data_IF_575430759245
#
_entry.id   IF_575430759245
#
_cell.length_a   1.000
_cell.length_b   1.000
_cell.length_c   1.000
_cell.angle_alpha   90.00
_cell.angle_beta   90.00
_cell.angle_gamma   90.00
#
_symmetry.space_group_name_H-M   'P 1'
#
loop_
_entity.id
_entity.type
_entity.pdbx_description
1 polymer ?
#
# COMPACT_ATOMS: atom_id res chain seq x y z
N UNK A 1 -10.67 9.50 -7.03
CA UNK A 1 -11.67 9.31 -6.74
C UNK A 1 -12.56 7.69 -7.02
N UNK A 2 -12.48 7.55 -8.08
CA UNK A 2 -12.99 6.03 -8.67
C UNK A 2 -12.46 4.37 -7.77
N UNK A 3 -11.10 4.69 -7.59
CA UNK A 3 -10.94 4.00 -6.12
C UNK A 3 -11.99 3.98 -4.96
N UNK A 4 -11.63 5.11 -4.58
CA UNK A 4 -12.86 4.74 -3.34
C UNK A 4 -13.84 4.89 -3.51
N UNK A 5 -14.79 4.95 -4.57
CA UNK A 5 -15.68 4.55 -4.91
C UNK A 5 -15.99 3.56 -5.30
N UNK A 6 -15.69 2.52 -5.64
CA UNK A 6 -15.31 0.93 -6.15
C UNK A 6 -15.60 0.39 -4.53
N UNK A 7 -14.79 0.71 -3.00
CA UNK A 7 -14.99 0.60 -2.00
C UNK A 7 -15.64 0.77 -1.48
N UNK A 8 -16.59 1.72 -1.08
CA UNK A 8 -17.81 2.41 -0.78
C UNK A 8 -19.30 2.20 -1.17
N UNK A 9 -19.37 1.99 -2.18
CA UNK A 9 -20.65 1.59 -3.08
C UNK A 9 -20.76 0.47 -3.36
N UNK A 10 -21.93 0.04 -3.31
CA UNK A 10 -22.16 -1.45 -4.06
C UNK A 10 -21.60 -1.79 -5.38
N UNK A 11 -21.02 -3.08 -5.23
CA UNK A 11 -20.28 -3.57 -6.57
C UNK A 11 -21.09 -3.60 -8.27
N UNK A 12 -22.49 -3.53 -8.21
CA UNK A 12 -23.37 -2.94 -8.69
C UNK A 12 -24.20 -1.70 -8.85
N UNK A 13 -23.12 -0.64 -9.10
CA UNK A 13 -23.29 0.74 -9.04
C UNK A 13 -23.22 0.94 -10.34
N UNK A 14 -24.04 1.41 -10.83
CA UNK A 14 -24.25 1.44 -12.60
C UNK A 14 -23.46 2.56 -13.19
N UNK A 15 -23.00 3.55 -12.68
CA UNK A 15 -22.72 4.77 -13.13
C UNK A 15 -21.29 4.45 -12.66
N UNK A 16 -20.84 3.99 -11.85
CA UNK A 16 -19.30 3.27 -11.65
C UNK A 16 -18.87 2.74 -12.16
N UNK A 17 -19.83 1.82 -12.87
CA UNK A 17 -19.04 0.71 -13.68
C UNK A 17 -19.09 1.34 -14.64
N UNK A 18 -19.83 2.10 -15.08
CA UNK A 18 -19.67 2.76 -16.78
C UNK A 18 -18.17 3.81 -17.01
N UNK A 19 -17.99 4.70 -15.56
CA UNK A 19 -16.84 5.34 -15.40
C UNK A 19 -15.54 4.48 -15.38
N UNK A 20 -15.79 3.22 -14.71
CA UNK A 20 -14.97 2.41 -14.62
C UNK A 20 -14.04 1.73 -16.05
N UNK A 21 -15.02 1.44 -17.01
CA UNK A 21 -15.28 1.18 -18.08
C UNK A 21 -14.75 1.79 -18.85
N UNK A 22 -15.38 3.18 -18.89
CA UNK A 22 -15.07 4.09 -19.63
C UNK A 22 -13.43 4.24 -20.04
N UNK A 23 -12.63 4.42 -18.44
CA UNK A 23 -11.17 4.82 -18.05
C UNK A 23 -10.37 4.02 -18.70
N UNK A 24 -11.19 2.81 -18.44
CA UNK A 24 -10.50 1.48 -18.97
C UNK A 24 -10.03 1.54 -20.38
N UNK A 25 -11.25 1.89 -21.33
CA UNK A 25 -11.05 1.91 -22.73
C UNK A 25 -10.33 2.96 -23.17
N UNK A 26 -9.53 3.90 -22.59
CA UNK A 26 -8.96 4.90 -22.73
C UNK A 26 -7.15 4.73 -22.55
N UNK A 27 -7.01 3.28 -21.13
CA UNK A 27 -6.25 3.37 -21.05
C UNK A 27 -5.30 2.01 -21.64
N UNK A 28 -3.77 2.75 -22.18
CA UNK A 28 -3.02 1.88 -22.97
C UNK A 28 -1.96 0.86 -21.59
N UNK A 29 -1.61 0.19 -22.32
CA UNK A 29 -0.45 -0.70 -21.47
C UNK A 29 1.03 0.68 -21.36
N UNK A 30 1.42 0.50 -20.00
CA UNK A 30 2.52 1.60 -19.49
C UNK A 30 3.15 1.49 -20.49
N UNK A 31 4.22 2.57 -20.55
CA UNK A 31 5.24 2.49 -21.38
C UNK A 31 6.15 3.23 -20.23
N UNK A 32 6.21 3.81 -19.60
CA UNK A 32 7.18 4.32 -18.21
C UNK A 32 6.15 3.42 -17.10
N UNK A 33 7.23 3.53 -15.84
CA UNK A 33 6.98 2.83 -14.78
C UNK A 33 6.50 3.89 -13.78
N UNK A 34 6.37 5.29 -13.89
CA UNK A 34 5.42 6.25 -13.39
C UNK A 34 3.85 5.72 -13.69
N UNK A 35 3.04 5.48 -14.55
CA UNK A 35 2.12 5.12 -14.93
C UNK A 35 1.26 3.70 -14.24
N UNK A 36 2.62 2.90 -14.09
CA UNK A 36 1.98 1.32 -12.64
C UNK A 36 0.99 2.33 -11.80
N UNK A 37 1.02 3.13 -11.40
CA UNK A 37 0.79 4.19 -10.46
C UNK A 37 -0.64 3.84 -10.39
N UNK A 38 -0.96 4.90 -11.31
CA UNK A 38 -2.03 5.19 -12.12
C UNK A 38 -2.95 3.73 -12.29
N UNK A 39 -2.17 2.92 -12.85
CA UNK A 39 -2.41 1.66 -13.30
C UNK A 39 -3.28 1.07 -12.08
N UNK A 40 -2.58 0.64 -11.46
CA UNK A 40 -2.89 -0.12 -9.94
C UNK A 40 -4.22 0.06 -9.60
N UNK A 41 -4.64 1.53 -9.18
CA UNK A 41 -5.87 1.78 -8.86
C UNK A 41 -6.81 2.08 -9.36
N UNK A 42 -6.49 1.83 -11.39
CA UNK A 42 -8.24 1.12 -12.16
C UNK A 42 -7.82 0.26 -12.34
N UNK A 43 -7.20 -0.99 -12.27
CA UNK A 43 -7.05 -2.10 -11.87
C UNK A 43 -7.90 -3.02 -10.78
N UNK A 44 -7.15 -2.10 -9.51
CA UNK A 44 -8.11 -2.46 -8.20
C UNK A 44 -9.42 -1.99 -8.41
N UNK A 45 -9.79 -0.52 -8.95
CA UNK A 45 -11.23 -0.29 -8.90
C UNK A 45 -11.91 -1.26 -9.74
N UNK A 46 -11.87 -1.84 -11.22
CA UNK A 46 -12.09 -2.66 -11.72
C UNK A 46 -12.08 -4.33 -10.99
N UNK A 47 -11.62 -4.40 -10.57
CA UNK A 47 -11.59 -5.75 -9.42
C UNK A 47 -12.37 -6.11 -8.71
N UNK A 48 -12.59 -4.78 -7.71
CA UNK A 48 -13.88 -4.68 -6.94
C UNK A 48 -14.85 -4.65 -7.29
N UNK A 49 -15.22 -4.13 -8.56
CA UNK A 49 -16.59 -4.50 -9.24
C UNK A 49 -16.65 -5.41 -10.24
N UNK A 50 -16.30 -6.65 -9.98
CA UNK A 50 -15.92 -7.93 -10.76
C UNK A 50 -16.33 -7.71 -12.18
N UNK A 51 -15.52 -6.76 -12.75
CA UNK A 51 -15.51 -6.68 -14.64
C UNK A 51 -14.61 -7.90 -14.80
N UNK A 52 -15.65 -8.03 -16.13
CA UNK A 52 -15.07 -9.38 -16.79
C UNK A 52 -13.35 -9.39 -17.04
N UNK A 53 -12.56 -10.52 -17.03
CA UNK A 53 -11.08 -10.36 -17.43
C UNK A 53 -10.92 -9.63 -18.94
N UNK A 54 -11.37 -9.84 -19.44
CA UNK A 54 -11.36 -9.98 -21.06
C UNK A 54 -12.10 -8.26 -21.26
N UNK A 55 -12.55 -7.72 -20.29
CA UNK A 55 -12.87 -6.26 -20.24
C UNK A 55 -11.88 -5.58 -21.34
N UNK A 56 -11.97 -4.94 -22.33
CA UNK A 56 -11.23 -4.16 -23.80
C UNK A 56 -10.49 -2.80 -22.77
N UNK A 57 -9.70 -2.67 -23.05
CA UNK A 57 -8.76 -1.50 -23.09
C UNK A 57 -8.20 -0.85 -24.42
N UNK A 58 -7.20 0.06 -24.34
CA UNK A 58 -7.02 0.88 -25.88
C UNK A 58 -6.23 -0.09 -26.26
N UNK A 59 -5.72 -0.94 -25.93
CA UNK A 59 -4.35 -2.03 -26.70
C UNK A 59 -4.25 -3.33 -26.11
N UNK A 60 -5.06 -3.40 -24.63
CA UNK A 60 -4.78 -4.72 -24.05
C UNK A 60 -6.65 -5.29 -23.72
N UNK A 61 -6.47 -6.53 -22.43
CA UNK A 61 -7.86 -6.17 -21.49
C UNK A 61 -6.86 -5.91 -20.26
N UNK A 62 -8.11 -6.28 -19.26
CA UNK A 62 -7.97 -6.44 -17.88
C UNK A 62 -7.02 -7.34 -17.31
N UNK A 63 -7.04 -8.38 -17.83
CA UNK A 63 -6.07 -9.28 -17.68
C UNK A 63 -4.77 -9.00 -18.12
N UNK A 64 -5.02 -8.70 -18.97
CA UNK A 64 -2.95 -8.29 -19.57
C UNK A 64 -2.38 -6.87 -19.09
N UNK A 65 -3.81 -6.16 -18.24
CA UNK A 65 -2.67 -4.99 -17.32
C UNK A 65 -2.92 -5.45 -16.12
N UNK A 66 -3.71 -6.28 -15.94
CA UNK A 66 -2.85 -7.22 -14.63
C UNK A 66 -1.74 -7.75 -14.23
N UNK A 67 -1.43 -8.32 -15.15
CA UNK A 67 -0.31 -9.25 -15.52
C UNK A 67 1.15 -8.66 -15.78
N UNK A 68 0.74 -7.37 -16.43
CA UNK A 68 1.61 -6.27 -16.03
C UNK A 68 1.91 -5.22 -15.13
N UNK A 69 1.09 -5.56 -14.03
CA UNK A 69 1.45 -4.85 -12.71
C UNK A 69 2.20 -6.03 -12.03
N UNK A 70 2.05 -6.89 -12.15
CA UNK A 70 2.52 -8.85 -11.62
C UNK A 70 4.18 -8.61 -12.09
N UNK A 71 4.11 -8.03 -13.57
CA UNK A 71 6.23 -7.81 -14.11
C UNK A 71 6.44 -6.83 -13.16
N UNK A 72 5.76 -5.77 -13.42
CA UNK A 72 6.20 -4.58 -12.94
C UNK A 72 6.84 -4.42 -11.41
N UNK A 73 6.01 -5.34 -10.47
CA UNK A 73 6.41 -5.76 -9.31
C UNK A 73 7.09 -6.38 -9.06
N UNK A 74 7.49 -7.69 -10.01
CA UNK A 74 8.60 -8.95 -9.95
C UNK A 74 9.89 -8.26 -9.99
N UNK A 75 10.34 -7.25 -11.27
CA UNK A 75 11.28 -6.66 -11.67
C UNK A 75 11.71 -5.82 -9.98
N UNK A 76 11.03 -4.92 -9.65
CA UNK A 76 11.11 -4.23 -8.75
C UNK A 76 11.32 -4.88 -7.38
N UNK A 77 10.98 -5.77 -6.89
CA UNK A 77 11.44 -6.73 -6.18
C UNK A 77 12.50 -7.29 -6.03
N UNK A 78 13.35 -7.68 -6.96
CA UNK A 78 14.63 -8.35 -7.16
C UNK A 78 15.74 -7.94 -5.94
N UNK A 79 15.25 -5.92 -6.09
CA UNK A 79 15.97 -5.19 -5.62
C UNK A 79 15.57 -4.96 -3.68
N UNK A 80 14.24 -5.25 -3.49
CA UNK A 80 13.73 -5.72 -2.39
C UNK A 80 14.39 -6.86 -1.31
N UNK A 81 14.53 -8.43 -2.55
CA UNK A 81 14.62 -9.19 -2.16
C UNK A 81 16.54 -9.69 -1.55
N UNK A 82 16.96 -8.43 -2.16
CA UNK A 82 18.26 -8.18 -1.66
C UNK A 82 18.42 -7.47 -0.68
N UNK A 83 17.72 -5.81 -0.39
CA UNK A 83 18.10 -5.50 0.57
C UNK A 83 17.17 -5.97 2.41
N UNK A 84 15.92 -6.85 1.59
CA UNK A 84 15.72 -7.92 3.41
C UNK A 84 16.84 -8.93 3.15
N UNK A 85 17.61 -9.60 2.19
CA UNK A 85 18.25 -10.73 2.43
C UNK A 85 19.70 -10.65 2.86
N UNK A 86 20.10 -9.73 1.79
CA UNK A 86 22.10 -9.24 2.25
C UNK A 86 22.17 -7.77 2.76
N UNK A 87 21.05 -7.33 3.45
CA UNK A 87 21.02 -5.94 4.31
C UNK A 87 21.36 -5.04 3.74
N UNK A 88 21.82 -4.69 2.20
CA UNK A 88 21.83 -3.77 2.23
C UNK A 88 20.88 -2.43 2.17
N UNK A 89 21.47 -1.33 2.50
CA UNK A 89 20.73 -0.22 2.71
C UNK A 89 19.25 -0.18 2.01
N UNK A 90 18.19 0.54 2.24
CA UNK A 90 16.90 0.59 1.55
C UNK A 90 17.23 2.31 1.00
N UNK A 91 17.38 2.15 -0.49
CA UNK A 91 17.60 3.10 -1.50
C UNK A 91 15.91 4.53 -0.83
N UNK A 92 16.68 5.52 -1.26
CA UNK A 92 15.71 6.45 -1.39
C UNK A 92 14.41 5.67 -2.49
N UNK A 93 13.24 6.30 -2.18
CA UNK A 93 11.95 5.90 -3.27
C UNK A 93 12.09 6.92 -5.02
N UNK A 94 13.19 7.84 -4.48
CA UNK A 94 12.71 8.96 -5.79
C UNK A 94 13.21 8.82 -7.21
N UNK A 95 14.01 7.58 -7.12
CA UNK A 95 14.78 7.08 -8.44
C UNK A 95 13.28 6.16 -8.70
N UNK A 96 14.06 5.66 -9.88
CA UNK A 96 13.50 4.68 -11.04
C UNK A 96 13.50 3.36 -10.52
N UNK A 97 12.44 2.14 -10.45
CA UNK A 97 12.64 0.84 -9.85
C UNK A 97 13.78 0.54 -10.07
N UNK A 98 14.11 0.04 -10.64
CA UNK A 98 15.56 -0.16 -11.23
C UNK A 98 16.43 0.31 -10.11
N UNK A 99 16.55 1.23 -9.32
CA UNK A 99 17.22 1.75 -8.32
C UNK A 99 16.39 1.85 -7.35
N UNK A 100 15.22 1.63 -7.15
CA UNK A 100 14.53 2.29 -5.73
C UNK A 100 13.95 1.20 -5.66
N UNK A 101 13.60 0.19 -6.32
CA UNK A 101 12.50 -1.07 -6.16
C UNK A 101 11.38 -0.94 -5.79
N UNK A 102 10.40 -1.19 -5.29
CA UNK A 102 8.85 -1.02 -4.90
C UNK A 102 8.50 0.70 -4.38
N UNK A 103 9.81 1.25 -3.92
CA UNK A 103 9.47 2.07 -3.01
C UNK A 103 9.71 3.59 -4.53
N UNK A 104 9.85 3.14 -5.18
CA UNK A 104 9.84 4.21 -6.47
C UNK A 104 8.17 4.06 -6.46
N UNK A 105 7.58 3.05 -6.23
CA UNK A 105 6.32 3.29 -6.16
C UNK A 105 5.27 4.04 -5.15
N UNK A 106 4.01 4.72 -5.26
CA UNK A 106 3.39 5.57 -4.65
C UNK A 106 2.96 3.85 -3.33
N UNK A 107 3.44 4.68 -1.69
CA UNK A 107 2.97 3.98 -0.66
C UNK A 107 4.31 3.02 -0.44
N UNK A 108 5.51 3.09 -1.44
CA UNK A 108 6.27 2.12 -1.32
C UNK A 108 6.01 0.28 -2.52
N UNK A 109 4.59 0.85 -2.84
CA UNK A 109 4.28 -0.66 -4.18
C UNK A 109 3.18 -1.38 -3.16
N UNK A 110 2.54 -0.67 -1.83
CA UNK A 110 1.52 -1.35 -1.51
C UNK A 110 0.01 -0.96 -2.31
N UNK A 111 -0.61 -0.11 -2.89
CA UNK A 111 -1.52 -0.05 -3.87
C UNK A 111 -1.20 -1.36 -5.33
N UNK A 112 -0.03 -1.70 -5.53
CA UNK A 112 -0.11 -2.38 -6.64
C UNK A 112 -0.03 -3.90 -6.22
N UNK A 113 -0.06 -4.27 -4.78
CA UNK A 113 0.10 -5.20 -4.41
C UNK A 113 -1.34 -5.26 -3.90
N UNK A 114 -1.88 -4.60 -3.39
CA UNK A 114 -3.52 -4.71 -3.25
C UNK A 114 -4.60 -4.55 -4.41
N UNK A 115 -3.68 -4.21 -5.53
CA UNK A 115 -4.81 -4.32 -6.65
C UNK A 115 -4.30 -5.87 -7.45
N UNK A 116 -3.23 -6.79 -7.21
CA UNK A 116 -3.28 -7.99 -7.37
C UNK A 116 -3.88 -8.66 -7.05
N UNK A 117 -4.04 -8.72 -5.36
CA UNK A 117 -4.41 -9.38 -5.09
C UNK A 117 -6.19 -8.98 -4.92
N UNK A 118 -6.72 -8.06 -5.17
CA UNK A 118 -8.40 -8.32 -5.84
C UNK A 118 -8.14 -8.80 -7.27
N UNK A 119 -7.23 -8.69 -7.78
CA UNK A 119 -6.66 -9.61 -9.68
C UNK A 119 -7.18 -10.92 -9.41
N UNK A 120 -6.81 -11.42 -7.91
CA UNK A 120 -6.84 -12.86 -8.16
C UNK A 120 -7.88 -13.14 -7.79
N UNK A 121 -8.89 -12.22 -6.95
CA UNK A 121 -10.28 -12.86 -6.52
C UNK A 121 -11.10 -12.48 -7.13
N UNK A 122 -10.80 -11.75 -8.60
CA UNK A 122 -11.20 -11.26 -9.51
C UNK A 122 -11.60 -12.31 -10.82
N UNK A 123 -10.47 -12.87 -10.56
CA UNK A 123 -10.04 -14.51 -11.63
C UNK A 123 -9.18 -14.03 -12.74
N UNK A 124 -8.54 -12.47 -12.43
CA UNK A 124 -7.82 -12.09 -13.48
C UNK A 124 -6.25 -13.11 -13.48
N UNK A 125 -5.63 -13.21 -12.63
CA UNK A 125 -4.78 -13.73 -12.41
C UNK A 125 -5.01 -15.14 -11.72
N UNK A 126 -4.52 -16.37 -12.43
CA UNK A 126 -4.70 -17.71 -11.99
C UNK A 126 -4.18 -18.82 -12.13
N UNK A 127 -3.81 -19.75 -11.58
CA UNK A 127 -2.88 -20.96 -11.83
C UNK A 127 -1.10 -19.99 -11.30
N UNK A 128 -0.31 -20.19 -12.86
CA UNK A 128 0.93 -19.50 -12.00
C UNK A 128 0.82 -18.45 -11.70
N UNK A 129 0.23 -17.24 -12.32
CA UNK A 129 0.25 -15.83 -11.63
C UNK A 129 -0.41 -16.12 -10.49
N UNK A 130 -1.33 -16.63 -10.03
CA UNK A 130 -1.63 -16.81 -8.23
C UNK A 130 -0.33 -17.24 -7.96
N UNK A 131 0.50 -18.05 -7.96
CA UNK A 131 1.59 -18.29 -7.23
C UNK A 131 2.57 -17.04 -7.38
N UNK A 132 2.83 -16.89 -8.54
CA UNK A 132 3.63 -15.32 -8.70
C UNK A 132 3.44 -14.50 -7.17
N UNK A 133 1.83 -14.31 -7.63
CA UNK A 133 1.27 -12.95 -6.29
C UNK A 133 1.58 -13.73 -5.04
N UNK A 134 1.71 -14.71 -4.50
CA UNK A 134 1.25 -15.27 -3.27
C UNK A 134 2.78 -15.07 -3.04
N UNK A 135 4.07 -15.34 -3.78
CA UNK A 135 5.43 -14.85 -3.56
C UNK A 135 5.90 -13.77 -3.31
N UNK A 136 5.18 -12.91 -4.12
CA UNK A 136 5.23 -11.30 -4.49
C UNK A 136 4.62 -11.20 -2.54
N UNK A 137 3.71 -11.10 -1.98
CA UNK A 137 2.83 -10.73 -0.74
C UNK A 137 4.15 -11.84 0.31
N UNK A 138 4.59 -12.92 -0.04
CA UNK A 138 5.07 -13.55 1.53
C UNK A 138 7.07 -12.59 1.31
N UNK A 139 7.13 -12.05 0.29
CA UNK A 139 8.02 -10.96 0.37
C UNK A 139 7.86 -9.74 1.01
N UNK A 140 6.33 -9.14 0.72
CA UNK A 140 6.10 -7.69 1.62
C UNK A 140 6.10 -8.49 2.99
N UNK A 141 5.38 -9.64 3.21
CA UNK A 141 5.55 -9.88 4.62
C UNK A 141 7.00 -9.96 5.51
N UNK A 142 7.73 -10.42 4.96
CA UNK A 142 9.34 -10.09 5.58
C UNK A 142 9.69 -8.91 5.46
N UNK A 143 9.45 -8.00 4.43
CA UNK A 143 9.76 -6.66 3.82
C UNK A 143 9.12 -5.92 5.33
N UNK A 144 8.00 -6.11 6.09
CA UNK A 144 7.41 -4.90 6.75
C UNK A 144 8.13 -5.06 8.23
N UNK A 145 8.68 -5.69 8.76
CA UNK A 145 9.05 -5.74 10.37
C UNK A 145 10.83 -5.34 9.71
N UNK A 146 10.95 -5.64 8.81
CA UNK A 146 12.75 -4.69 8.63
C UNK A 146 12.12 -3.45 8.04
N UNK A 147 11.02 -2.58 7.62
CA UNK A 147 10.61 -1.18 6.63
C UNK A 147 10.54 -0.72 8.21
N UNK A 148 9.63 -1.37 9.34
CA UNK A 148 9.26 -0.52 10.12
C UNK A 148 10.39 -0.26 11.39
N UNK A 149 11.25 -1.04 11.49
CA UNK A 149 12.84 -0.86 12.54
C UNK A 149 13.45 0.03 11.59
N UNK A 150 13.66 0.24 10.01
CA UNK A 150 14.03 1.45 8.92
C UNK A 150 13.67 2.70 9.36
N UNK A 151 12.06 2.55 9.90
CA UNK A 151 11.97 4.26 10.08
C UNK A 151 12.14 4.67 11.10
N UNK A 152 12.61 3.57 12.85
CA UNK A 152 12.90 4.05 13.92
C UNK A 152 14.46 4.41 13.69
N UNK A 153 15.17 3.77 12.79
CA UNK A 153 16.55 4.00 12.58
C UNK A 153 17.20 5.28 11.47
N UNK A 154 16.18 5.31 11.19
CA UNK A 154 15.99 6.77 10.10
C UNK A 154 15.61 8.08 11.27
N UNK A 155 14.69 8.26 11.66
CA UNK A 155 14.70 9.06 13.10
C UNK A 155 15.48 9.35 13.81
N UNK A 156 16.14 7.99 14.39
CA UNK A 156 17.54 8.59 15.14
C UNK A 156 19.19 9.13 13.87
N UNK A 157 18.76 8.97 12.81
CA UNK A 157 19.73 9.83 11.55
C UNK A 157 19.32 11.07 11.66
N UNK A 158 17.54 11.01 11.48
CA UNK A 158 17.52 12.72 11.14
C UNK A 158 18.10 13.40 12.75
N UNK A 159 17.35 12.67 13.61
CA UNK A 159 18.45 13.77 15.39
C UNK A 159 19.66 13.98 15.18
N UNK A 160 20.31 12.55 14.60
CA UNK A 160 21.89 12.94 14.53
C UNK A 160 22.22 13.79 13.50
N UNK A 161 21.71 14.17 12.65
CA UNK A 161 21.87 15.01 11.80
C UNK A 161 21.67 16.70 11.57
N UNK A 162 20.67 16.63 13.12
CA UNK A 162 20.46 18.50 13.88
C UNK A 162 19.04 18.83 13.04
N UNK A 163 18.33 17.60 13.11
CA UNK A 163 16.83 18.11 12.80
C UNK A 163 16.36 17.90 14.24
N UNK A 164 15.29 18.39 14.72
CA UNK A 164 14.51 18.63 16.09
C UNK A 164 13.83 17.75 16.26
N UNK A 165 14.34 16.92 17.56
CA UNK A 165 13.57 15.87 17.90
C UNK A 165 12.30 15.54 17.61
N UNK A 166 11.41 16.55 17.79
CA UNK A 166 9.84 16.51 17.64
C UNK A 166 9.38 16.59 15.85
N UNK A 167 10.02 17.24 15.45
CA UNK A 167 10.05 17.07 14.10
C UNK A 167 9.94 15.91 13.41
N UNK A 168 11.58 15.07 13.61
CA UNK A 168 12.13 13.48 13.46
C UNK A 168 10.81 12.58 13.99
N UNK A 169 10.91 12.56 15.27
CA UNK A 169 9.42 11.75 15.71
C UNK A 169 8.24 12.25 15.17
N UNK A 170 7.74 13.37 14.69
CA UNK A 170 6.45 13.52 13.63
C UNK A 170 6.67 12.99 12.60
N UNK A 171 7.40 12.84 11.79
CA UNK A 171 8.06 12.80 10.36
C UNK A 171 8.37 10.61 10.62
N UNK A 172 8.75 10.08 11.79
CA UNK A 172 8.66 8.75 11.82
C UNK A 172 7.16 8.01 11.89
N UNK A 173 6.85 8.72 13.41
CA UNK A 173 5.50 8.35 13.65
C UNK A 173 4.94 8.34 12.73
N UNK A 174 4.59 8.74 11.73
CA UNK A 174 3.79 9.13 10.59
C UNK A 174 3.55 8.04 9.76
N UNK A 175 4.86 8.19 9.46
CA UNK A 175 5.68 7.21 8.44
C UNK A 175 5.22 5.54 8.46
N UNK A 176 5.52 5.67 10.11
CA UNK A 176 5.35 3.91 10.42
C UNK A 176 3.95 3.70 10.66
N UNK A 177 3.04 5.16 11.00
CA UNK A 177 1.61 4.72 10.70
C UNK A 177 0.82 4.42 9.63
N UNK A 178 1.62 4.50 8.66
CA UNK A 178 0.81 4.77 7.44
C UNK A 178 1.60 3.29 6.61
N UNK A 179 2.70 2.96 7.06
CA UNK A 179 3.43 2.18 6.58
C UNK A 179 2.69 0.37 7.38
N UNK A 180 2.16 0.73 8.68
CA UNK A 180 1.36 -0.37 9.62
C UNK A 180 0.00 -0.79 9.00
N UNK A 181 -0.47 0.82 8.59
CA UNK A 181 -2.12 0.80 7.97
C UNK A 181 -1.88 -0.21 6.83
N UNK A 182 -0.94 0.39 5.85
CA UNK A 182 -0.94 -0.71 4.12
C UNK A 182 -0.81 -1.83 4.63
N UNK A 183 0.46 -2.23 5.95
CA UNK A 183 0.55 -3.76 5.91
C UNK A 183 -0.84 -4.78 6.17
N UNK A 184 -1.40 -3.95 7.26
CA UNK A 184 -2.71 -4.58 8.12
C UNK A 184 -3.71 -4.75 6.75
N UNK A 185 -4.40 -3.89 5.71
CA UNK A 185 -4.95 -3.72 4.35
C UNK A 185 -4.55 -4.98 3.95
N UNK A 186 -3.66 -4.87 3.58
CA UNK A 186 -2.86 -5.98 2.28
C UNK A 186 -2.92 -7.23 2.69
N UNK A 187 -2.61 -7.37 4.05
CA UNK A 187 -2.25 -8.96 4.71
C UNK A 187 -3.74 -9.18 4.89
N UNK A 188 -4.55 -8.55 5.49
CA UNK A 188 -6.10 -8.65 5.46
C UNK A 188 -6.75 -9.33 4.56
N UNK A 189 -6.83 -8.15 3.93
CA UNK A 189 -7.64 -8.51 1.98
C UNK A 189 -7.20 -9.96 1.73
N UNK A 190 -5.39 -9.95 1.53
CA UNK A 190 -4.87 -11.47 0.66
C UNK A 190 -5.19 -12.91 2.21
N UNK A 191 -5.57 -12.50 3.58
CA UNK A 191 -6.55 -13.48 4.50
C UNK A 191 -8.10 -13.50 3.73
N UNK A 192 -8.39 -12.44 3.50
CA UNK A 192 -9.60 -12.60 3.26
C UNK A 192 -10.35 -13.35 2.01
N UNK A 193 -9.55 -13.33 0.91
CA UNK A 193 -9.60 -13.93 -0.40
C UNK A 193 -9.01 -14.85 -0.82
N UNK A 194 -8.29 -15.93 0.52
CA UNK A 194 -7.42 -17.03 0.42
C UNK A 194 -6.59 -17.28 -0.33
N UNK A 195 -5.78 -16.09 -0.57
CA UNK A 195 -4.59 -15.83 -1.26
C UNK A 195 -3.33 -16.17 -0.34
N UNK A 196 -3.33 -15.80 1.05
CA UNK A 196 -2.62 -15.60 2.14
C UNK A 196 -3.34 -16.59 3.39
N UNK A 197 -2.34 -17.84 3.90
CA UNK A 197 -3.17 -17.97 5.10
C UNK A 197 -2.83 -17.40 6.02
N UNK A 198 -3.47 -17.97 7.69
CA UNK A 198 -2.69 -17.05 8.56
C UNK A 198 -1.91 -17.02 9.15
N UNK A 199 -1.15 -18.18 8.89
CA UNK A 199 0.71 -18.66 9.55
C UNK A 199 1.27 -17.50 8.67
N UNK A 200 1.22 -17.87 7.13
CA UNK A 200 2.12 -16.86 6.30
C UNK A 200 2.15 -15.55 6.91
N UNK A 201 0.53 -15.11 6.74
CA UNK A 201 0.61 -12.89 7.24
C UNK A 201 0.73 -13.33 8.96
N UNK A 202 0.71 -14.21 9.88
CA UNK A 202 0.48 -13.75 11.47
C UNK A 202 1.79 -12.50 11.43
N UNK A 203 3.50 -13.30 11.53
CA UNK A 203 4.40 -12.69 11.84
C UNK A 203 4.41 -11.23 11.63
N UNK A 204 3.87 -10.43 10.08
CA UNK A 204 4.02 -9.44 9.39
C UNK A 204 2.63 -8.56 10.28
N UNK A 205 1.37 -9.14 10.17
CA UNK A 205 0.42 -8.59 10.92
C UNK A 205 0.90 -8.45 12.31
N UNK A 206 1.25 -9.16 13.11
CA UNK A 206 1.42 -8.88 14.63
C UNK A 206 2.99 -7.59 14.74
N UNK A 207 3.41 -7.33 13.50
CA UNK A 207 4.46 -6.43 13.77
C UNK A 207 3.90 -5.09 13.24
N UNK A 208 3.00 -4.91 12.60
CA UNK A 208 2.35 -4.05 12.19
C UNK A 208 1.33 -3.74 13.33
N UNK A 209 0.41 -4.55 14.43
CA UNK A 209 -0.20 -4.26 15.28
C UNK A 209 0.57 -3.93 16.60
N UNK A 210 2.26 -4.50 16.88
CA UNK A 210 2.82 -3.98 17.48
C UNK A 210 3.18 -2.32 17.52
N UNK A 211 3.44 -2.33 16.19
CA UNK A 211 3.81 -0.67 15.58
C UNK A 211 2.78 0.16 16.10
N UNK A 212 1.38 -0.26 15.52
CA UNK A 212 0.37 0.41 15.64
C UNK A 212 0.26 0.92 17.77
N UNK A 213 0.09 -0.07 18.08
CA UNK A 213 0.07 0.48 19.51
C UNK A 213 1.02 1.73 19.92
N UNK A 214 2.42 1.12 19.49
CA UNK A 214 3.79 1.85 20.05
C UNK A 214 3.62 3.42 19.38
N UNK A 215 2.85 3.44 17.98
CA UNK A 215 2.53 4.45 17.20
C UNK A 215 1.61 5.41 17.96
N UNK A 216 0.31 4.82 18.28
CA UNK A 216 -0.88 5.69 19.09
C UNK A 216 -0.41 6.01 20.39
N UNK A 217 0.54 5.24 21.31
CA UNK A 217 1.25 5.69 22.48
C UNK A 217 1.86 6.99 22.42
N UNK A 218 2.84 6.90 21.34
CA UNK A 218 3.58 8.00 20.87
C UNK A 218 3.33 9.55 20.15
N UNK A 219 2.00 8.76 19.71
CA UNK A 219 1.30 10.14 18.76
C UNK A 219 0.70 10.86 19.95
N UNK A 220 0.46 10.32 21.09
CA UNK A 220 -0.91 11.00 22.11
C UNK A 220 0.22 11.57 23.23
N UNK A 221 1.44 10.99 23.62
CA UNK A 221 2.11 11.49 24.88
C UNK A 221 3.11 12.54 24.18
N UNK A 222 4.06 12.17 22.96
CA UNK A 222 5.35 12.90 22.46
C UNK A 222 5.02 13.80 21.13
N UNK A 223 4.40 13.50 20.03
CA UNK A 223 4.02 14.06 18.99
C UNK A 223 2.55 15.28 18.72
N UNK A 224 1.93 14.72 19.26
CA UNK A 224 0.59 15.97 19.29
C UNK A 224 -0.28 15.43 20.59
N UNK A 225 0.55 15.80 22.00
CA UNK A 225 -0.45 15.38 23.32
C UNK A 225 -0.99 16.41 23.67
N UNK A 226 -1.73 17.68 22.18
CA UNK A 226 -2.71 18.64 22.84
C UNK A 226 -3.81 18.50 21.13
N UNK A 227 -3.50 17.33 20.43
CA UNK A 227 -4.27 17.49 19.19
C UNK A 227 -4.11 18.20 18.58
N UNK A 228 -3.47 18.92 18.58
CA UNK A 228 -3.51 20.37 17.69
C UNK A 228 -2.80 19.88 16.20
N UNK A 229 -2.59 19.11 15.85
CA UNK A 229 -2.22 18.58 14.32
C UNK A 229 -3.51 18.37 13.43
N UNK A 230 -4.69 17.92 13.60
CA UNK A 230 -5.72 17.89 13.08
C UNK A 230 -7.07 19.00 13.05
N UNK A 231 -6.09 20.57 13.94
CA UNK A 231 -6.82 21.25 14.22
C UNK A 231 -6.99 21.95 12.85
N UNK A 232 -8.17 23.10 12.90
CA UNK A 232 -8.19 24.30 12.34
C UNK A 232 -7.53 25.26 11.37
N UNK A 233 -6.29 25.44 12.94
CA UNK A 233 -5.37 26.23 13.09
C UNK A 233 -4.17 25.25 12.47
N UNK A 234 -3.58 24.42 12.40
CA UNK A 234 -2.86 23.73 11.98
C UNK A 234 -3.09 23.72 9.89
N UNK A 235 -4.48 23.27 9.97
CA UNK A 235 -4.92 23.08 8.14
C UNK A 235 -4.69 24.31 7.63
N UNK A 236 -4.61 25.97 8.27
CA UNK A 236 -4.79 26.91 7.84
C UNK A 236 -3.63 27.52 7.56
N UNK A 237 -2.82 26.81 8.70
CA UNK A 237 -0.91 27.45 8.63
C UNK A 237 -0.11 26.39 7.66
N UNK A 238 -0.15 25.32 8.16
CA UNK A 238 0.63 23.66 8.02
C UNK A 238 -0.47 22.81 7.14
N UNK A 239 -0.96 22.92 5.81
CA UNK A 239 -1.96 22.23 5.70
C UNK A 239 -1.04 21.05 4.84
N UNK A 240 0.08 21.11 4.34
CA UNK A 240 0.65 19.75 4.41
C UNK A 240 0.96 18.60 5.64
N UNK A 241 1.58 19.25 6.36
CA UNK A 241 1.13 18.60 7.74
C UNK A 241 -0.19 17.70 8.30
N UNK A 242 -0.79 18.52 8.01
CA UNK A 242 -2.55 18.25 8.41
C UNK A 242 -2.77 17.42 7.67
N UNK A 243 -2.95 17.58 6.25
CA UNK A 243 -3.16 16.23 5.09
C UNK A 243 -2.47 14.94 5.37
N UNK A 244 -1.02 15.09 5.83
CA UNK A 244 -0.50 13.84 6.09
C UNK A 244 -1.01 12.86 7.67
N UNK A 245 -0.86 14.44 8.36
CA UNK A 245 -1.28 12.97 9.59
C UNK A 245 -3.04 12.81 9.48
N UNK A 246 -4.37 13.42 8.70
CA UNK A 246 -5.25 13.00 8.86
C UNK A 246 -5.12 11.85 7.78
N UNK A 247 -4.60 11.63 6.45
CA UNK A 247 -4.37 10.75 5.58
C UNK A 247 -3.55 9.66 6.17
N UNK A 248 -2.22 9.49 6.58
CA UNK A 248 -1.39 8.29 7.36
C UNK A 248 -2.18 7.83 8.74
N UNK A 249 -3.23 8.66 9.55
CA UNK A 249 -4.19 8.34 10.11
C UNK A 249 -5.46 7.56 9.56
N UNK A 250 -5.73 7.80 8.46
CA UNK A 250 -6.50 6.69 7.57
C UNK A 250 -6.45 5.75 7.31
N UNK A 251 -5.37 6.18 6.88
CA UNK A 251 -4.59 4.07 6.42
C UNK A 251 -4.13 3.60 7.67
N UNK A 252 -3.93 4.03 8.75
CA UNK A 252 -3.69 2.88 9.82
C UNK A 252 -5.26 2.47 10.60
N UNK A 253 -6.40 3.29 10.76
CA UNK A 253 -7.29 2.88 11.11
C UNK A 253 -8.03 1.88 9.94
N UNK A 254 -8.49 1.92 8.74
CA UNK A 254 -8.74 1.43 8.00
C UNK A 254 -7.91 -0.40 7.84
N UNK A 255 -6.44 -0.01 7.82
CA UNK A 255 -6.12 -1.13 8.19
C UNK A 255 -6.17 -2.42 9.21
N UNK A 256 -6.35 -1.44 10.21
CA UNK A 256 -6.50 -2.20 11.68
C UNK A 256 -8.08 -3.06 11.11
N UNK A 257 -9.12 -2.03 11.07
CA UNK A 257 -10.71 -2.09 10.50
C UNK A 257 -10.34 -3.46 9.97
N UNK A 258 -10.08 -3.71 8.55
CA UNK A 258 -9.68 -4.89 7.83
C UNK A 258 -9.32 -5.35 8.73
N UNK A 259 -8.21 -6.06 9.11
CA UNK A 259 -7.24 -6.83 9.85
C UNK A 259 -8.23 -7.54 10.95
N UNK A 260 -9.05 -7.08 11.70
CA UNK A 260 -9.73 -7.11 12.93
C UNK A 260 -10.86 -7.50 12.00
N UNK A 261 -12.10 -7.19 11.40
CA UNK A 261 -12.92 -7.62 10.72
C UNK A 261 -12.66 -9.64 9.86
N UNK A 262 -11.61 -9.64 9.49
CA UNK A 262 -11.12 -10.76 9.00
C UNK A 262 -11.09 -12.16 10.34
N UNK A 263 -10.38 -11.58 11.15
CA UNK A 263 -9.54 -11.95 11.82
C UNK A 263 -10.98 -12.61 12.79
N UNK A 264 -12.13 -12.13 12.74
CA UNK A 264 -13.40 -12.92 13.53
C UNK A 264 -13.93 -13.62 12.60
N UNK A 265 -13.78 -13.91 11.39
CA UNK A 265 -13.78 -15.19 10.71
C UNK A 265 -13.63 -16.47 10.61
#
# INVERSE_FOLDING_TARGET
MLRTGAWVLPSTHPQLVERVQSALASIRSPSHWKQINDLAWLVEAAAVLKLPATTATADADLQGLAATLLDALETSDQLVQRCVDDGVERPDGSADPSQSGTWAYTCGGFHLLSALVESVEAGYLVGADRQRVVDRLLLLARRIPWELQFRVAQEQRAVSAGISPRRAARHAVLARMKLAGHGLDVLGRSRAVGVLTLEQAAKAAQSCRNASKQIIARFLMEVDPQGLLLSPQTEAVDPQTWERALGDGCHLLRGLAVWYSVSQK
#
